data_IF_998220933532
#
_entry.id   IF_998220933532
#
_cell.length_a   1.000
_cell.length_b   1.000
_cell.length_c   1.000
_cell.angle_alpha   90.00
_cell.angle_beta   90.00
_cell.angle_gamma   90.00
#
_symmetry.space_group_name_H-M   'P 1'
#
loop_
_entity.id
_entity.type
_entity.pdbx_description
1 polymer ?
#
# COMPACT_ATOMS: atom_id res chain seq x y z
N UNK A 1 22.65 -35.73 34.89
CA UNK A 1 21.95 -36.53 34.76
C UNK A 1 20.86 -34.92 34.41
N UNK A 2 20.71 -34.71 33.07
CA UNK A 2 20.16 -33.65 32.60
C UNK A 2 18.20 -34.10 32.64
N UNK A 3 17.95 -33.18 33.51
CA UNK A 3 16.60 -33.33 33.16
C UNK A 3 16.04 -31.80 32.21
N UNK A 4 14.97 -32.37 31.08
CA UNK A 4 14.14 -32.05 30.18
C UNK A 4 13.08 -31.49 30.77
N UNK A 5 12.81 -30.06 30.85
CA UNK A 5 11.28 -29.45 30.59
C UNK A 5 10.08 -29.98 29.36
N UNK A 6 9.26 -30.68 30.08
CA UNK A 6 8.19 -31.10 28.48
C UNK A 6 7.93 -29.55 28.22
N UNK A 7 7.28 -30.20 27.05
CA UNK A 7 6.58 -29.24 25.83
C UNK A 7 5.13 -29.42 26.36
N UNK A 8 4.18 -28.28 27.28
CA UNK A 8 3.68 -27.59 27.18
C UNK A 8 2.94 -27.09 25.48
N UNK A 9 1.53 -27.81 25.22
CA UNK A 9 0.78 -26.99 24.74
C UNK A 9 -0.35 -26.12 25.27
N UNK A 10 0.26 -24.61 24.67
CA UNK A 10 -0.69 -23.65 25.29
C UNK A 10 -1.87 -23.77 23.92
N UNK A 11 -3.17 -24.04 24.07
CA UNK A 11 -3.68 -23.93 23.18
C UNK A 11 -4.75 -22.66 23.54
N UNK A 12 -4.54 -21.49 22.63
CA UNK A 12 -5.06 -20.39 22.69
C UNK A 12 -5.87 -20.35 22.31
N UNK A 13 -7.75 -20.67 22.62
CA UNK A 13 -8.78 -20.19 21.79
C UNK A 13 -9.01 -18.54 21.65
N UNK A 14 -8.69 -18.33 20.52
CA UNK A 14 -9.05 -17.00 21.03
C UNK A 14 -10.85 -17.22 20.04
N UNK A 15 -11.57 -16.61 21.01
CA UNK A 15 -13.00 -16.76 20.90
C UNK A 15 -13.24 -15.41 20.42
N UNK A 16 -12.89 -15.18 19.34
CA UNK A 16 -13.49 -13.68 18.27
C UNK A 16 -14.46 -13.57 18.47
N UNK A 17 -15.06 -12.87 18.91
CA UNK A 17 -16.46 -12.17 19.07
C UNK A 17 -16.68 -11.30 17.87
N UNK A 18 -17.04 -12.09 16.84
CA UNK A 18 -17.34 -11.58 15.67
C UNK A 18 -18.54 -10.77 15.78
N UNK A 19 -18.92 -10.05 16.49
CA UNK A 19 -20.51 -8.77 16.47
C UNK A 19 -20.44 -8.96 15.03
N UNK A 20 -21.07 -9.99 14.46
CA UNK A 20 -21.88 -9.69 13.04
C UNK A 20 -22.71 -8.80 13.23
N UNK A 21 -21.98 -7.12 13.05
CA UNK A 21 -23.25 -6.19 11.91
C UNK A 21 -24.43 -6.93 11.37
N UNK A 22 -25.60 -6.93 11.19
CA UNK A 22 -25.90 -7.94 10.05
C UNK A 22 -25.43 -7.05 8.60
N UNK A 23 -25.12 -7.93 7.51
CA UNK A 23 -24.23 -7.18 6.64
C UNK A 23 -25.38 -6.69 5.89
N UNK A 24 -25.56 -4.89 5.50
CA UNK A 24 -26.31 -4.47 4.83
C UNK A 24 -26.58 -5.16 3.41
N UNK A 25 -28.03 -5.71 3.24
CA UNK A 25 -28.40 -6.56 1.81
C UNK A 25 -27.76 -5.79 0.70
N UNK A 26 -27.58 -6.95 0.08
CA UNK A 26 -27.05 -6.50 -1.53
C UNK A 26 -28.20 -5.87 -2.63
N UNK A 27 -28.06 -5.07 -2.91
CA UNK A 27 -28.69 -4.07 -3.55
C UNK A 27 -28.78 -4.61 -4.98
N UNK A 28 -27.55 -5.18 -5.23
CA UNK A 28 -27.69 -5.79 -6.61
C UNK A 28 -29.07 -7.29 -6.73
N UNK A 29 -29.34 -7.61 -7.87
CA UNK A 29 -30.01 -8.86 -8.16
C UNK A 29 -29.21 -9.10 -8.84
N UNK A 30 -29.40 -10.97 -8.60
CA UNK A 30 -28.34 -12.23 -9.21
C UNK A 30 -26.64 -11.80 -9.24
N UNK A 31 -26.37 -11.08 -8.00
CA UNK A 31 -24.76 -10.90 -7.95
C UNK A 31 -24.04 -11.61 -7.98
N UNK A 32 -24.10 -13.14 -8.07
CA UNK A 32 -23.63 -13.94 -8.29
C UNK A 32 -23.44 -14.75 -10.16
N UNK A 33 -24.25 -14.28 -10.84
CA UNK A 33 -24.48 -14.52 -12.13
C UNK A 33 -24.80 -15.85 -12.87
N UNK A 34 -25.82 -16.71 -11.69
CA UNK A 34 -26.12 -17.56 -11.55
C UNK A 34 -27.15 -18.03 -12.89
N UNK A 35 -27.21 -16.70 -13.49
CA UNK A 35 -28.47 -16.33 -14.68
C UNK A 35 -28.34 -15.33 -15.23
N UNK A 36 -28.61 -15.30 -16.66
CA UNK A 36 -28.65 -13.98 -17.40
C UNK A 36 -29.52 -12.82 -16.78
N UNK A 37 -30.29 -13.12 -16.02
CA UNK A 37 -31.34 -12.09 -15.41
C UNK A 37 -30.64 -10.81 -14.46
N UNK A 38 -31.62 -9.99 -14.95
CA UNK A 38 -31.36 -8.72 -13.98
C UNK A 38 -30.33 -7.61 -14.51
N UNK A 39 -29.36 -8.18 -15.51
CA UNK A 39 -27.94 -7.42 -16.08
C UNK A 39 -28.24 -7.40 -17.17
N UNK A 40 -28.37 -5.71 -17.50
CA UNK A 40 -28.74 -5.30 -19.01
C UNK A 40 -27.11 -4.76 -19.95
N UNK A 41 -27.05 -6.35 -20.96
CA UNK A 41 -26.06 -5.84 -21.55
C UNK A 41 -26.01 -5.45 -22.90
N UNK A 42 -27.75 -4.73 -23.73
CA UNK A 42 -27.57 -4.18 -24.55
C UNK A 42 -27.18 -3.95 -25.28
N UNK A 43 -25.81 -3.05 -25.37
CA UNK A 43 -24.88 -2.70 -26.36
C UNK A 43 -23.81 -3.72 -26.37
N UNK A 44 -23.49 -4.53 -25.92
CA UNK A 44 -22.65 -6.00 -26.40
C UNK A 44 -23.21 -7.27 -26.02
N UNK A 45 -22.56 -8.68 -26.23
CA UNK A 45 -23.19 -10.00 -26.15
C UNK A 45 -22.43 -10.17 -24.37
N UNK A 46 -23.66 -10.85 -24.03
CA UNK A 46 -23.37 -11.52 -22.47
C UNK A 46 -23.79 -13.07 -22.82
N UNK A 47 -23.01 -14.06 -22.34
CA UNK A 47 -23.10 -15.06 -22.02
C UNK A 47 -23.03 -15.48 -20.99
N UNK A 48 -23.17 -16.84 -20.16
CA UNK A 48 -22.40 -17.52 -18.81
C UNK A 48 -21.89 -18.19 -19.58
N UNK A 49 -20.69 -18.73 -18.36
CA UNK A 49 -19.52 -19.27 -18.48
C UNK A 49 -19.63 -20.01 -17.35
N UNK A 50 -18.13 -21.02 -17.36
CA UNK A 50 -18.17 -21.84 -15.95
C UNK A 50 -16.44 -21.46 -16.18
N UNK A 51 -15.49 -20.79 -16.68
CA UNK A 51 -14.85 -20.27 -15.52
C UNK A 51 -15.58 -19.13 -14.77
N UNK A 52 -15.36 -19.34 -13.60
CA UNK A 52 -15.74 -18.45 -12.37
C UNK A 52 -14.98 -18.18 -11.49
N UNK A 53 -15.46 -17.30 -10.48
CA UNK A 53 -15.19 -17.00 -9.47
C UNK A 53 -15.27 -17.54 -8.37
N UNK A 54 -16.87 -17.33 -8.05
CA UNK A 54 -17.34 -18.31 -7.35
C UNK A 54 -18.70 -19.05 -7.87
N UNK A 55 -19.83 -20.23 -7.48
CA UNK A 55 -20.76 -20.17 -7.50
C UNK A 55 -21.12 -21.36 -8.74
N UNK A 56 -21.61 -21.38 -9.80
CA UNK A 56 -21.40 -22.41 -11.23
C UNK A 56 -21.18 -21.49 -11.88
N UNK A 57 -21.15 -20.49 -12.43
CA UNK A 57 -21.68 -19.64 -13.68
C UNK A 57 -20.66 -18.11 -13.39
N UNK A 58 -20.36 -17.56 -13.99
CA UNK A 58 -20.07 -16.21 -14.22
C UNK A 58 -20.26 -15.69 -15.59
N UNK A 59 -20.80 -14.44 -15.61
CA UNK A 59 -20.79 -13.37 -16.92
C UNK A 59 -19.79 -13.33 -17.57
N UNK A 60 -19.60 -13.58 -18.92
CA UNK A 60 -18.80 -12.99 -19.83
C UNK A 60 -19.44 -12.37 -20.92
N UNK A 61 -18.59 -10.94 -20.54
CA UNK A 61 -18.94 -9.86 -21.94
C UNK A 61 -18.09 -10.03 -22.86
N UNK A 62 -18.44 -10.10 -24.33
CA UNK A 62 -17.99 -9.91 -25.54
C UNK A 62 -18.47 -9.17 -26.39
N UNK A 63 -17.64 -9.30 -27.65
CA UNK A 63 -18.38 -7.96 -28.74
C UNK A 63 -18.54 -6.43 -28.33
N UNK A 64 -17.28 -6.07 -27.32
CA UNK A 64 -17.56 -4.59 -27.03
C UNK A 64 -16.98 -3.94 -28.07
N UNK A 65 -17.52 -2.76 -28.37
CA UNK A 65 -16.70 -1.37 -29.48
C UNK A 65 -16.54 -0.34 -28.57
N UNK A 66 -16.88 -0.12 -27.51
CA UNK A 66 -16.67 0.83 -27.10
C UNK A 66 -16.29 0.81 -25.44
N UNK A 67 -15.17 1.12 -24.88
CA UNK A 67 -14.46 0.82 -23.62
C UNK A 67 -15.63 1.08 -22.42
N UNK A 68 -16.63 2.17 -22.18
CA UNK A 68 -17.71 2.00 -21.96
C UNK A 68 -18.58 0.83 -21.62
N UNK A 69 -18.41 0.05 -22.15
CA UNK A 69 -19.79 -0.92 -22.72
C UNK A 69 -19.23 -1.92 -21.58
N UNK A 70 -20.17 -2.49 -20.82
CA UNK A 70 -19.89 -3.94 -20.15
C UNK A 70 -21.46 -4.39 -19.08
N UNK A 71 -21.29 -5.53 -18.27
CA UNK A 71 -22.56 -5.86 -17.64
C UNK A 71 -23.18 -4.63 -16.81
N UNK A 72 -24.31 -4.01 -16.75
CA UNK A 72 -24.95 -3.09 -16.08
C UNK A 72 -26.02 -3.35 -15.25
N UNK A 73 -26.28 -3.10 -14.10
CA UNK A 73 -27.29 -3.16 -12.91
C UNK A 73 -28.10 -1.48 -12.43
N UNK A 74 -29.53 -1.85 -13.18
CA UNK A 74 -30.28 0.00 -12.49
C UNK A 74 -30.47 -0.87 -10.91
N UNK A 75 -29.88 0.64 -10.20
CA UNK A 75 -30.40 0.54 -9.05
C UNK A 75 -31.12 1.29 -8.26
N UNK A 76 -31.48 1.63 -7.24
CA UNK A 76 -32.28 2.70 -6.14
C UNK A 76 -31.29 3.10 -5.19
N UNK A 77 -30.53 4.21 -5.30
CA UNK A 77 -30.20 4.70 -3.84
C UNK A 77 -30.22 6.07 -3.12
N UNK A 78 -30.26 5.83 -2.17
CA UNK A 78 -30.20 7.55 -1.47
C UNK A 78 -29.45 8.34 -1.70
N UNK A 79 -30.11 9.54 -1.14
CA UNK A 79 -29.01 11.00 -1.07
C UNK A 79 -28.30 10.67 -0.16
N UNK A 80 -26.71 11.21 -0.34
CA UNK A 80 -25.65 11.45 0.55
C UNK A 80 -26.03 10.63 1.63
N UNK A 81 -25.55 9.24 0.81
CA UNK A 81 -25.02 7.88 1.25
C UNK A 81 -24.22 7.12 1.06
N UNK A 82 -23.56 6.38 1.81
CA UNK A 82 -22.38 6.04 1.39
C UNK A 82 -22.91 4.66 1.08
N UNK A 83 -21.85 3.97 -0.16
CA UNK A 83 -22.01 2.69 -0.62
C UNK A 83 -20.53 1.89 -0.86
N UNK A 84 -20.66 0.13 -0.77
CA UNK A 84 -19.63 0.10 -0.95
C UNK A 84 -19.85 -0.54 -2.31
N UNK A 85 -19.17 -0.54 -3.47
CA UNK A 85 -19.43 -1.68 -4.36
C UNK A 85 -18.29 -2.66 -4.75
N UNK A 86 -18.42 -3.73 -5.07
CA UNK A 86 -17.71 -4.85 -4.80
C UNK A 86 -17.76 -5.84 -6.37
N UNK A 87 -16.68 -6.13 -6.84
CA UNK A 87 -16.85 -7.18 -8.07
C UNK A 87 -15.64 -8.02 -8.74
N UNK A 88 -15.68 -8.86 -8.78
CA UNK A 88 -14.63 -10.06 -9.18
C UNK A 88 -14.07 -9.73 -10.98
N UNK A 89 -13.22 -9.66 -11.69
CA UNK A 89 -13.31 -9.55 -13.06
C UNK A 89 -11.99 -10.02 -13.46
N UNK A 90 -11.92 -10.74 -14.32
CA UNK A 90 -10.92 -11.68 -15.41
C UNK A 90 -11.00 -11.00 -16.76
N UNK A 91 -9.93 -10.68 -17.41
CA UNK A 91 -9.29 -10.89 -19.00
C UNK A 91 -9.30 -11.55 -19.31
N UNK A 92 -10.55 -11.95 -20.45
CA UNK A 92 -9.81 -13.20 -21.20
C UNK A 92 -8.50 -12.67 -22.63
N UNK A 93 -8.12 -11.54 -22.70
CA UNK A 93 -7.30 -11.31 -23.66
C UNK A 93 -6.85 -9.99 -23.68
N UNK A 94 -5.51 -10.11 -23.74
CA UNK A 94 -4.74 -8.23 -23.98
C UNK A 94 -5.08 -7.82 -25.74
N UNK A 95 -5.26 -6.37 -24.99
CA UNK A 95 -5.00 -5.55 -26.43
C UNK A 95 -3.79 -5.82 -27.35
N UNK A 96 -4.00 -5.69 -28.60
CA UNK A 96 -2.94 -5.65 -29.35
C UNK A 96 -1.71 -4.64 -29.15
N UNK A 97 -0.71 -4.71 -29.17
CA UNK A 97 0.55 -4.26 -28.69
C UNK A 97 0.41 -3.63 -27.13
N UNK A 98 -0.38 -4.30 -26.37
CA UNK A 98 -0.85 -4.03 -24.63
C UNK A 98 -0.38 -4.74 -23.89
N UNK A 99 0.41 -4.74 -22.59
CA UNK A 99 0.99 -5.88 -21.64
C UNK A 99 -0.65 -5.86 -20.51
N UNK A 100 -0.99 -4.78 -20.26
CA UNK A 100 -1.72 -4.45 -19.62
C UNK A 100 -3.10 -3.86 -20.00
N UNK A 101 -4.62 -3.86 -19.76
CA UNK A 101 -5.51 -2.40 -19.39
C UNK A 101 -6.04 -2.25 -18.05
N UNK A 102 -6.96 -0.81 -18.40
CA UNK A 102 -7.88 -0.44 -17.30
C UNK A 102 -8.61 -1.49 -17.19
N UNK A 103 -9.26 -1.72 -15.53
CA UNK A 103 -10.73 -1.69 -15.72
C UNK A 103 -11.35 -0.90 -14.37
N UNK A 104 -12.73 -0.71 -14.27
CA UNK A 104 -13.38 -0.08 -13.46
C UNK A 104 -15.05 -0.84 -13.19
N UNK A 105 -15.54 -0.26 -11.91
CA UNK A 105 -16.35 -0.16 -11.56
C UNK A 105 -16.63 1.42 -11.53
N UNK A 106 -17.81 1.75 -12.18
CA UNK A 106 -18.49 3.14 -12.17
C UNK A 106 -19.85 3.09 -12.02
N UNK A 107 -20.28 4.19 -10.96
CA UNK A 107 -21.47 4.59 -11.01
C UNK A 107 -22.12 5.69 -11.80
N UNK A 108 -23.63 5.51 -12.54
CA UNK A 108 -23.59 6.33 -13.41
C UNK A 108 -25.04 7.45 -12.34
N UNK A 109 -25.55 8.29 -12.88
CA UNK A 109 -26.39 8.83 -12.16
C UNK A 109 -27.55 9.80 -13.08
N UNK A 110 -28.52 9.74 -12.81
CA UNK A 110 -29.58 10.18 -14.21
C UNK A 110 -29.98 11.27 -12.72
N UNK A 111 -30.02 12.70 -12.65
CA UNK A 111 -30.75 13.77 -12.07
C UNK A 111 -32.12 13.86 -12.33
N UNK A 112 -32.81 14.74 -11.56
CA UNK A 112 -34.02 15.27 -12.05
C UNK A 112 -34.13 16.52 -12.58
N UNK A 113 -33.21 17.25 -13.04
CA UNK A 113 -32.96 18.15 -13.88
C UNK A 113 -32.38 17.53 -15.35
N UNK A 114 -32.42 16.21 -15.56
CA UNK A 114 -31.82 15.46 -16.95
C UNK A 114 -30.60 15.86 -17.00
N UNK A 115 -29.68 15.96 -16.22
CA UNK A 115 -28.43 15.98 -15.92
C UNK A 115 -27.88 14.38 -15.74
N UNK A 116 -26.57 14.33 -16.14
CA UNK A 116 -25.99 12.94 -15.98
C UNK A 116 -24.43 13.01 -15.17
N UNK A 117 -24.02 12.29 -14.27
CA UNK A 117 -23.05 12.38 -13.71
C UNK A 117 -22.36 10.83 -13.29
N UNK A 118 -21.10 10.64 -13.58
CA UNK A 118 -20.48 9.30 -14.06
C UNK A 118 -19.35 8.97 -12.42
N UNK A 119 -19.39 8.36 -11.91
CA UNK A 119 -18.78 8.60 -10.66
C UNK A 119 -17.83 7.38 -10.61
N UNK A 120 -16.37 6.91 -10.89
CA UNK A 120 -15.69 5.61 -10.93
C UNK A 120 -15.66 5.03 -8.99
N UNK A 121 -16.47 4.32 -9.18
CA UNK A 121 -16.23 3.42 -7.42
C UNK A 121 -14.92 2.89 -7.31
N UNK A 122 -14.44 2.05 -8.36
CA UNK A 122 -12.99 1.17 -8.10
C UNK A 122 -12.25 1.74 -9.62
N UNK A 123 -10.77 1.54 -9.58
CA UNK A 123 -10.45 1.44 -11.13
C UNK A 123 -9.28 0.63 -10.33
N UNK A 124 -8.57 -0.14 -11.61
CA UNK A 124 -7.17 -0.74 -11.56
C UNK A 124 -6.79 -0.76 -12.79
N UNK A 125 -5.87 0.14 -13.05
CA UNK A 125 -4.95 0.89 -14.24
C UNK A 125 -4.40 -0.52 -15.19
N UNK A 126 -3.85 -1.19 -14.63
CA UNK A 126 -2.67 -2.46 -14.98
C UNK A 126 -3.23 -4.08 -14.24
N UNK A 127 -4.36 -4.10 -15.53
CA UNK A 127 -5.13 -5.49 -15.35
C UNK A 127 -4.11 -6.30 -16.36
N UNK A 128 -3.89 -7.51 -16.01
CA UNK A 128 -3.34 -8.62 -16.96
C UNK A 128 -4.41 -9.47 -17.45
N UNK A 129 -4.02 -10.25 -18.29
CA UNK A 129 -4.98 -11.47 -18.89
C UNK A 129 -4.67 -12.64 -17.59
N UNK A 130 -6.04 -13.27 -17.99
CA UNK A 130 -5.79 -14.66 -17.15
C UNK A 130 -6.10 -14.78 -15.35
N UNK A 131 -6.45 -13.47 -15.16
CA UNK A 131 -6.28 -13.76 -13.20
C UNK A 131 -7.63 -12.96 -12.98
N UNK A 132 -8.07 -13.31 -12.40
CA UNK A 132 -9.46 -12.68 -11.19
C UNK A 132 -8.54 -11.80 -10.85
N UNK A 133 -9.19 -10.59 -10.66
CA UNK A 133 -8.94 -9.48 -9.73
C UNK A 133 -10.11 -8.66 -9.15
N UNK A 134 -9.87 -8.29 -7.78
CA UNK A 134 -11.02 -7.56 -7.21
C UNK A 134 -11.00 -5.89 -7.32
N UNK A 135 -12.05 -5.91 -8.16
CA UNK A 135 -12.67 -4.23 -8.49
C UNK A 135 -13.24 -3.71 -7.06
N UNK A 136 -12.89 -2.91 -5.88
CA UNK A 136 -13.72 -3.05 -4.49
C UNK A 136 -13.32 -1.18 -3.92
N UNK A 137 -14.45 -0.66 -3.80
CA UNK A 137 -14.27 0.82 -3.40
C UNK A 137 -15.57 1.50 -2.90
N UNK A 138 -15.93 2.59 -2.19
CA UNK A 138 -16.57 3.10 -1.95
C UNK A 138 -17.14 4.73 -2.56
N UNK A 139 -18.36 5.15 -2.71
CA UNK A 139 -19.07 6.31 -2.85
C UNK A 139 -19.88 6.67 -1.76
N UNK A 140 -20.28 8.06 -2.23
CA UNK A 140 -21.13 9.12 -1.40
C UNK A 140 -22.07 9.37 -3.02
N UNK A 141 -23.26 9.41 -2.41
CA UNK A 141 -24.37 9.40 -3.32
C UNK A 141 -24.62 10.90 -3.31
N UNK A 142 -24.97 11.51 -4.32
CA UNK A 142 -25.27 13.48 -4.24
C UNK A 142 -26.13 14.04 -3.61
N UNK A 143 -26.09 14.98 -2.56
CA UNK A 143 -26.95 15.30 -2.05
C UNK A 143 -28.13 16.68 -2.81
N UNK A 144 -28.78 15.47 -3.96
CA UNK A 144 -30.04 16.17 -4.94
C UNK A 144 -30.94 15.07 -5.11
N UNK A 145 -31.48 15.34 -5.96
CA UNK A 145 -32.59 14.55 -6.83
C UNK A 145 -32.42 13.60 -7.55
N UNK A 146 -32.31 12.37 -7.01
CA UNK A 146 -31.53 11.18 -8.44
C UNK A 146 -32.77 10.38 -8.70
N UNK A 147 -33.45 10.51 -10.02
CA UNK A 147 -34.07 9.53 -11.01
C UNK A 147 -33.53 8.14 -11.03
N UNK A 148 -32.55 7.88 -11.02
CA UNK A 148 -32.09 6.55 -11.48
C UNK A 148 -30.51 6.23 -11.19
N UNK A 149 -29.96 5.25 -11.22
CA UNK A 149 -28.88 5.24 -11.01
C UNK A 149 -28.45 3.78 -11.68
N UNK A 150 -27.23 3.52 -12.39
CA UNK A 150 -27.19 2.60 -12.82
C UNK A 150 -25.14 2.18 -12.88
N UNK A 151 -24.90 0.90 -12.13
CA UNK A 151 -23.92 0.39 -11.85
C UNK A 151 -23.27 -0.61 -12.34
N UNK A 152 -22.11 -0.36 -13.06
CA UNK A 152 -21.46 -1.56 -14.53
C UNK A 152 -19.95 -1.39 -14.35
N UNK A 153 -19.43 -2.56 -14.98
CA UNK A 153 -18.33 -2.70 -15.08
C UNK A 153 -17.55 -2.16 -16.07
N UNK A 154 -16.38 -1.53 -16.48
CA UNK A 154 -15.95 -0.84 -17.66
C UNK A 154 -14.33 -0.50 -17.61
N UNK A 155 -13.82 0.39 -19.14
CA UNK A 155 -12.63 0.70 -18.62
C UNK A 155 -11.73 0.04 -19.96
N UNK A 156 -11.87 -1.24 -20.14
CA UNK A 156 -10.55 -2.49 -20.88
C UNK A 156 -11.15 -1.98 -22.16
N UNK A 157 -9.97 -2.07 -22.99
CA UNK A 157 -10.03 -1.62 -24.31
C UNK A 157 -11.32 -2.45 -25.02
N UNK A 158 -11.18 -1.77 -25.93
CA UNK A 158 -12.36 -1.79 -27.34
C UNK A 158 -12.02 -3.35 -27.96
N UNK A 159 -12.96 -4.40 -27.71
CA UNK A 159 -12.71 -5.58 -28.16
C UNK A 159 -12.06 -6.86 -27.19
N UNK A 160 -11.81 -5.78 -25.63
CA UNK A 160 -11.34 -6.79 -25.05
C UNK A 160 -12.74 -7.55 -24.08
N UNK A 161 -12.76 -9.03 -24.48
CA UNK A 161 -13.94 -9.87 -23.73
C UNK A 161 -13.10 -9.64 -22.04
N UNK A 162 -14.39 -10.29 -21.46
CA UNK A 162 -13.70 -9.96 -19.71
C UNK A 162 -14.83 -11.01 -19.11
N UNK A 163 -14.59 -11.34 -18.08
CA UNK A 163 -15.55 -12.02 -17.34
C UNK A 163 -15.60 -11.08 -15.91
N UNK A 164 -17.52 -11.57 -15.44
CA UNK A 164 -17.20 -10.87 -14.22
C UNK A 164 -17.94 -11.49 -12.77
N UNK A 165 -17.88 -11.74 -11.53
CA UNK A 165 -18.56 -12.46 -11.20
C UNK A 165 -18.57 -11.65 -9.23
N UNK A 166 -19.32 -12.41 -8.48
CA UNK A 166 -19.66 -12.00 -7.18
C UNK A 166 -19.93 -10.86 -6.70
N UNK A 167 -20.56 -10.01 -7.60
CA UNK A 167 -21.25 -8.41 -7.59
C UNK A 167 -21.78 -8.34 -5.79
N UNK A 168 -21.61 -7.22 -5.46
CA UNK A 168 -22.16 -6.34 -4.28
C UNK A 168 -22.01 -4.96 -4.25
N UNK A 169 -23.25 -4.81 -4.00
CA UNK A 169 -23.78 -3.11 -3.70
C UNK A 169 -24.33 -2.86 -2.18
N UNK A 170 -23.67 -2.68 -1.66
CA UNK A 170 -23.96 -2.53 -0.08
C UNK A 170 -24.19 -0.77 0.87
N UNK A 171 -24.92 -0.30 1.28
CA UNK A 171 -25.15 0.79 2.23
C UNK A 171 -24.20 0.65 3.23
N UNK A 172 -23.14 1.67 3.67
CA UNK A 172 -22.53 2.01 4.64
C UNK A 172 -22.65 2.43 5.70
N UNK A 173 -23.60 1.94 6.70
CA UNK A 173 -24.47 2.95 8.00
C UNK A 173 -22.95 4.20 8.18
N UNK A 174 -23.68 4.79 8.61
CA UNK A 174 -23.16 6.03 9.22
C UNK A 174 -22.59 5.68 10.65
N UNK A 175 -21.42 5.49 11.20
CA UNK A 175 -21.16 5.13 12.62
C UNK A 175 -20.53 6.59 13.10
N UNK A 176 -21.74 7.22 13.89
CA UNK A 176 -20.77 8.33 14.30
C UNK A 176 -20.23 8.48 15.80
N UNK A 177 -19.57 7.04 16.12
CA UNK A 177 -18.88 6.85 17.22
C UNK A 177 -17.41 5.98 16.99
N UNK A 178 -17.20 6.13 15.42
CA UNK A 178 -15.82 5.35 15.01
C UNK A 178 -14.81 5.88 15.43
N UNK A 179 -14.82 7.65 15.51
CA UNK A 179 -13.09 7.97 16.55
C UNK A 179 -13.62 7.39 17.92
N UNK A 180 -14.33 7.41 18.60
CA UNK A 180 -14.20 6.81 19.89
C UNK A 180 -14.29 5.39 20.25
N UNK A 181 -14.43 4.94 19.57
CA UNK A 181 -14.34 3.19 19.30
C UNK A 181 -13.44 2.80 18.63
N UNK A 182 -12.49 3.24 17.48
CA UNK A 182 -11.10 3.61 16.91
C UNK A 182 -10.10 3.98 18.08
N UNK A 183 -10.16 5.21 19.16
CA UNK A 183 -9.80 5.69 20.01
C UNK A 183 -9.85 4.68 21.39
N UNK A 184 -10.33 3.86 21.87
CA UNK A 184 -10.64 2.76 22.63
C UNK A 184 -9.57 1.64 22.21
N UNK A 185 -9.91 1.05 20.95
CA UNK A 185 -9.00 0.02 20.65
C UNK A 185 -7.51 0.62 20.42
N UNK A 186 -7.20 1.58 19.98
CA UNK A 186 -6.14 2.40 20.28
C UNK A 186 -5.54 2.41 21.17
N UNK A 187 -6.08 2.97 22.04
CA UNK A 187 -5.75 3.06 23.86
C UNK A 187 -5.75 1.95 24.66
N UNK A 188 -6.45 0.84 24.24
CA UNK A 188 -6.57 -0.53 25.08
C UNK A 188 -5.61 -1.92 24.10
N UNK A 189 -5.22 -1.43 23.26
CA UNK A 189 -4.37 -2.62 22.62
C UNK A 189 -3.47 -2.02 22.06
N UNK A 190 -3.22 -1.06 21.39
CA UNK A 190 -2.07 -0.55 20.95
C UNK A 190 -0.81 0.27 21.21
N UNK A 191 -1.11 1.70 21.93
CA UNK A 191 -0.77 2.44 22.12
C UNK A 191 -0.89 2.82 23.44
N UNK A 192 -1.14 2.17 24.58
CA UNK A 192 -0.95 1.88 25.82
C UNK A 192 -0.76 0.39 26.28
N UNK A 193 0.10 0.15 27.29
CA UNK A 193 0.28 -1.17 28.08
C UNK A 193 0.10 -0.83 29.53
N UNK A 194 0.04 -1.73 30.39
CA UNK A 194 -0.02 -1.76 31.69
C UNK A 194 1.24 -2.27 31.99
N UNK A 195 2.05 -0.74 32.52
CA UNK A 195 3.49 -1.24 33.28
C UNK A 195 3.08 -1.72 34.61
N UNK A 196 3.10 -2.28 35.07
CA UNK A 196 3.54 -3.10 36.56
C UNK A 196 4.57 -2.91 37.54
N UNK A 197 4.77 -1.86 37.94
CA UNK A 197 6.24 -1.60 39.23
C UNK A 197 5.74 -2.02 40.46
N UNK A 198 6.72 -2.96 41.25
CA UNK A 198 7.05 -3.09 42.38
C UNK A 198 8.34 -2.66 43.10
N UNK A 199 8.04 -1.97 44.39
CA UNK A 199 9.05 -1.88 44.60
C UNK A 199 8.59 -2.55 46.05
N UNK A 200 9.78 -3.00 46.56
CA UNK A 200 10.24 -3.58 47.91
C UNK A 200 10.76 -2.42 48.63
N UNK A 201 11.15 -2.11 50.22
CA UNK A 201 11.79 -1.14 50.64
C UNK A 201 12.15 -2.11 51.80
N UNK A 202 13.06 -2.28 52.78
CA UNK A 202 13.82 -2.18 53.83
C UNK A 202 12.50 -1.89 55.11
N UNK A 203 12.54 -2.99 56.08
CA UNK A 203 11.54 -2.69 57.48
C UNK A 203 11.94 -1.54 57.93
N UNK A 204 13.16 -0.73 57.78
CA UNK A 204 12.68 0.87 58.52
C UNK A 204 12.26 1.78 57.87
N UNK A 205 11.45 1.66 56.27
CA UNK A 205 11.60 2.66 55.29
C UNK A 205 9.68 2.49 55.14
N UNK A 206 9.32 3.50 55.26
CA UNK A 206 7.96 3.66 55.28
C UNK A 206 7.55 3.26 54.04
N UNK A 207 6.82 2.45 53.53
CA UNK A 207 6.59 2.61 51.37
C UNK A 207 5.41 3.69 51.37
N UNK A 208 4.57 4.45 52.58
CA UNK A 208 3.88 5.78 51.94
C UNK A 208 4.59 6.73 51.62
N UNK A 209 5.49 6.87 51.78
CA UNK A 209 6.73 7.93 51.85
C UNK A 209 7.65 8.00 50.42
N UNK A 210 7.26 6.99 49.56
CA UNK A 210 7.78 6.51 48.48
C UNK A 210 7.21 7.12 47.14
N UNK A 211 8.58 8.13 46.44
CA UNK A 211 7.66 8.56 45.15
C UNK A 211 8.70 8.17 44.14
N UNK A 212 7.78 7.30 43.62
CA UNK A 212 8.31 7.41 41.87
C UNK A 212 8.33 7.83 40.68
N UNK A 213 9.45 8.38 40.14
CA UNK A 213 9.01 9.31 39.25
C UNK A 213 9.65 8.47 37.91
N UNK A 214 9.11 8.39 36.55
CA UNK A 214 9.12 7.85 35.30
C UNK A 214 9.28 8.48 34.42
N UNK A 215 10.46 8.61 34.15
CA UNK A 215 10.70 9.91 32.87
C UNK A 215 11.63 8.98 31.95
N UNK A 216 10.40 8.90 30.72
CA UNK A 216 11.00 8.15 29.10
C UNK A 216 11.93 8.94 28.74
N UNK A 217 13.59 8.24 28.40
CA UNK A 217 14.80 8.84 28.08
C UNK A 217 14.70 8.53 26.32
N UNK A 218 14.12 7.35 26.15
CA UNK A 218 14.42 7.40 24.19
C UNK A 218 13.27 6.77 23.99
N UNK A 219 13.14 6.32 22.57
CA UNK A 219 11.96 5.70 22.05
C UNK A 219 12.55 4.35 21.41
N UNK A 220 12.18 3.43 22.16
CA UNK A 220 12.78 1.73 21.82
C UNK A 220 11.99 1.30 20.36
N UNK A 221 11.33 2.06 19.61
CA UNK A 221 10.91 1.75 18.30
C UNK A 221 10.93 3.10 17.77
N UNK A 222 11.14 2.98 15.83
CA UNK A 222 11.74 4.01 14.72
C UNK A 222 10.70 5.24 15.29
N UNK A 223 10.88 6.23 15.41
CA UNK A 223 10.22 7.31 15.56
C UNK A 223 11.23 8.71 14.93
N UNK A 224 10.83 9.02 13.92
CA UNK A 224 11.36 9.87 12.70
C UNK A 224 10.70 10.88 12.20
N UNK A 225 11.40 11.60 11.43
CA UNK A 225 11.09 13.08 10.49
C UNK A 225 11.89 12.46 9.29
N UNK A 226 11.12 13.12 7.90
CA UNK A 226 11.92 13.51 6.79
C UNK A 226 12.66 15.16 7.35
N UNK A 227 14.10 15.12 7.06
CA UNK A 227 15.34 15.81 7.44
C UNK A 227 15.73 16.17 5.64
N UNK A 228 15.91 17.41 6.14
CA UNK A 228 16.21 18.28 5.06
C UNK A 228 17.96 18.63 4.99
N UNK A 229 18.52 17.87 3.80
CA UNK A 229 19.63 18.12 4.05
C UNK A 229 20.58 19.41 4.11
N UNK A 230 20.28 20.37 3.05
CA UNK A 230 21.05 21.39 3.40
C UNK A 230 20.79 22.20 4.58
N UNK A 231 19.53 21.99 5.42
CA UNK A 231 19.02 22.82 6.71
C UNK A 231 19.77 22.10 7.73
N UNK A 232 20.23 20.94 7.73
CA UNK A 232 20.62 20.35 8.34
C UNK A 232 22.31 20.14 8.99
N UNK A 233 22.68 20.51 7.28
CA UNK A 233 23.98 21.11 6.97
C UNK A 233 24.59 22.59 7.87
N UNK A 234 23.72 22.94 7.04
CA UNK A 234 23.74 24.66 6.56
C UNK A 234 22.74 25.81 7.77
N UNK A 235 21.75 25.04 7.92
CA UNK A 235 20.70 26.16 8.31
C UNK A 235 20.87 26.45 9.55
N UNK A 236 19.89 26.76 10.53
CA UNK A 236 19.55 27.12 12.00
C UNK A 236 20.07 25.87 13.07
N UNK A 237 20.72 26.57 13.85
CA UNK A 237 21.23 25.08 15.10
C UNK A 237 19.72 24.73 15.61
N UNK A 238 18.74 25.29 15.26
CA UNK A 238 17.11 24.83 16.44
C UNK A 238 16.31 23.66 15.49
N UNK A 239 16.59 23.75 14.50
CA UNK A 239 16.61 22.70 12.76
C UNK A 239 16.71 21.65 13.66
N UNK A 240 18.37 21.50 14.00
CA UNK A 240 19.36 20.28 14.50
C UNK A 240 18.59 19.87 15.77
N UNK A 241 18.55 20.96 16.63
CA UNK A 241 18.27 20.68 18.19
C UNK A 241 16.47 19.93 18.11
N UNK A 242 15.84 20.57 17.24
CA UNK A 242 14.61 19.86 17.36
C UNK A 242 14.50 18.50 16.78
N UNK A 243 15.52 17.97 15.94
CA UNK A 243 15.65 16.62 15.60
C UNK A 243 16.34 15.84 16.46
N UNK A 244 17.15 16.37 16.76
CA UNK A 244 17.97 15.55 17.96
C UNK A 244 17.50 15.48 19.04
N UNK A 245 16.15 15.97 19.76
CA UNK A 245 15.62 15.95 20.91
C UNK A 245 14.37 15.08 20.71
N UNK A 246 13.66 15.19 19.22
CA UNK A 246 12.85 14.71 19.29
C UNK A 246 12.55 13.31 18.67
N UNK A 247 13.94 12.68 17.74
CA UNK A 247 13.82 11.67 16.92
C UNK A 247 14.53 10.95 17.62
N UNK A 248 14.86 9.46 17.02
CA UNK A 248 15.94 8.34 17.18
C UNK A 248 15.84 7.92 15.37
N UNK A 249 15.35 7.70 14.90
CA UNK A 249 15.68 7.87 13.14
C UNK A 249 14.99 9.14 12.12
N UNK A 250 15.70 8.88 11.21
CA UNK A 250 15.50 10.21 10.06
C UNK A 250 15.52 8.98 8.51
N UNK A 251 14.86 10.04 7.52
CA UNK A 251 14.99 9.92 6.45
C UNK A 251 15.51 11.21 5.56
N UNK A 252 16.29 11.24 4.99
CA UNK A 252 16.76 12.41 4.28
C UNK A 252 15.55 12.96 3.10
N UNK A 253 15.06 13.89 2.94
CA UNK A 253 13.89 14.42 2.19
C UNK A 253 14.26 14.40 0.65
N UNK A 254 15.50 14.56 0.35
CA UNK A 254 15.67 14.66 -0.91
C UNK A 254 16.78 14.27 -1.51
N UNK A 255 18.39 14.35 -0.28
CA UNK A 255 19.42 14.74 -0.66
C UNK A 255 19.69 13.13 -1.20
N UNK A 256 18.87 11.91 -1.21
CA UNK A 256 19.58 10.49 -1.48
C UNK A 256 19.10 10.26 -3.12
N UNK A 257 17.72 11.33 -3.75
CA UNK A 257 17.40 10.86 -4.98
C UNK A 257 17.77 10.98 -5.70
N UNK A 258 17.44 10.36 -6.81
CA UNK A 258 18.33 9.91 -8.47
C UNK A 258 18.50 11.45 -9.03
N UNK A 259 17.62 12.14 -9.15
CA UNK A 259 17.85 13.65 -9.82
C UNK A 259 18.39 14.39 -8.73
N UNK A 260 18.53 14.08 -7.41
CA UNK A 260 19.70 15.61 -6.82
C UNK A 260 20.98 14.91 -7.01
N UNK A 261 21.24 13.93 -6.67
CA UNK A 261 22.70 13.04 -6.74
C UNK A 261 23.22 13.38 -8.71
N UNK A 262 22.03 13.07 -9.43
CA UNK A 262 22.79 13.01 -10.50
C UNK A 262 21.94 13.77 -12.34
N UNK A 263 21.13 14.56 -11.40
CA UNK A 263 20.24 15.29 -12.38
C UNK A 263 20.61 16.17 -13.55
N UNK A 264 22.07 16.26 -13.92
CA UNK A 264 22.66 17.07 -14.52
C UNK A 264 23.89 16.14 -15.41
N UNK A 265 23.59 14.95 -16.20
CA UNK A 265 24.18 13.98 -16.92
C UNK A 265 24.85 14.85 -18.54
N UNK A 266 25.74 16.12 -18.03
CA UNK A 266 25.95 16.65 -19.26
C UNK A 266 27.43 15.83 -19.23
N UNK A 267 28.06 14.74 -20.48
CA UNK A 267 28.88 14.03 -20.79
C UNK A 267 30.03 14.35 -20.32
N UNK A 268 30.58 16.12 -20.78
CA UNK A 268 32.22 16.28 -20.24
C UNK A 268 32.33 16.33 -18.55
N UNK A 269 31.16 16.48 -17.58
CA UNK A 269 31.68 16.45 -16.13
C UNK A 269 30.20 15.88 -15.27
N UNK A 270 30.64 14.39 -16.05
CA UNK A 270 29.93 13.42 -15.58
C UNK A 270 30.10 13.30 -13.52
N UNK A 271 29.72 14.28 -12.51
CA UNK A 271 29.93 13.73 -11.01
C UNK A 271 28.54 13.22 -10.39
N UNK A 272 28.21 12.02 -9.62
CA UNK A 272 27.15 11.75 -8.63
C UNK A 272 27.63 12.39 -7.34
N UNK A 273 26.89 13.37 -7.19
CA UNK A 273 27.13 14.59 -5.78
C UNK A 273 27.09 13.61 -4.30
N UNK A 274 28.00 12.24 -4.13
CA UNK A 274 27.94 11.65 -2.90
C UNK A 274 28.15 12.56 -1.76
N UNK A 275 28.63 14.00 -1.99
CA UNK A 275 29.05 14.68 -0.18
C UNK A 275 27.88 15.08 0.68
N UNK A 276 26.97 15.83 0.03
CA UNK A 276 26.07 16.03 0.60
C UNK A 276 24.83 14.87 1.54
N UNK A 277 24.86 13.83 0.63
CA UNK A 277 23.91 13.02 1.30
C UNK A 277 24.80 12.33 2.29
N UNK A 278 26.09 11.90 2.38
CA UNK A 278 27.16 11.52 2.99
C UNK A 278 27.44 11.96 4.21
N UNK A 279 27.83 13.89 4.32
CA UNK A 279 27.66 14.27 5.36
C UNK A 279 26.32 14.40 6.19
N UNK A 280 25.34 14.39 5.66
CA UNK A 280 23.84 14.98 6.15
C UNK A 280 24.08 13.30 7.12
N UNK A 281 24.04 12.35 6.52
CA UNK A 281 23.97 10.55 7.41
C UNK A 281 24.88 10.64 8.54
N UNK A 282 26.13 11.10 8.29
CA UNK A 282 27.08 11.34 9.13
C UNK A 282 26.72 11.53 10.27
N UNK A 283 26.26 13.20 10.27
CA UNK A 283 26.10 13.80 11.41
C UNK A 283 24.59 13.57 12.17
N UNK A 284 24.06 13.03 11.35
CA UNK A 284 22.34 12.24 12.06
C UNK A 284 23.10 11.37 12.93
N UNK A 285 24.29 10.15 12.40
CA UNK A 285 24.77 8.90 12.67
C UNK A 285 25.41 9.34 14.38
N UNK A 286 26.16 10.77 14.33
CA UNK A 286 26.94 10.97 15.06
C UNK A 286 26.06 11.37 16.64
N UNK A 287 25.02 12.11 16.59
CA UNK A 287 23.70 12.09 17.55
C UNK A 287 22.91 10.53 17.87
N UNK A 288 23.41 9.81 17.17
CA UNK A 288 22.82 8.36 17.58
C UNK A 288 21.05 8.33 17.11
N UNK A 289 21.01 9.15 15.82
CA UNK A 289 19.66 9.32 14.99
C UNK A 289 20.49 7.68 13.80
N UNK A 290 19.35 7.17 13.76
CA UNK A 290 19.46 5.76 12.60
C UNK A 290 19.08 6.19 11.06
N UNK A 291 19.71 5.63 9.96
CA UNK A 291 18.71 6.85 8.68
C UNK A 291 18.62 5.87 7.53
N UNK A 292 17.09 6.10 7.07
CA UNK A 292 16.75 5.15 6.01
C UNK A 292 16.85 5.95 4.89
N UNK A 293 17.24 5.23 3.42
CA UNK A 293 17.54 5.59 2.38
C UNK A 293 16.11 6.03 1.82
N UNK A 294 16.04 7.24 1.13
CA UNK A 294 15.11 7.63 0.42
C UNK A 294 15.43 8.77 -1.03
N UNK A 295 15.49 8.07 -2.01
CA UNK A 295 15.65 6.54 -1.86
C UNK A 295 16.66 6.61 -3.56
N UNK A 296 17.03 5.13 -3.47
CA UNK A 296 18.34 4.93 -4.66
C UNK A 296 17.55 4.67 -6.12
N UNK A 297 16.79 4.54 -6.04
CA UNK A 297 15.99 4.78 -7.71
C UNK A 297 14.01 4.94 -7.19
N UNK A 298 13.17 5.07 -7.95
CA UNK A 298 12.18 5.97 -7.81
C UNK A 298 11.48 5.13 -8.97
N UNK A 299 10.16 5.00 -9.27
CA UNK A 299 9.24 4.51 -10.20
C UNK A 299 8.51 5.54 -10.83
N UNK A 300 8.11 6.87 -10.41
CA UNK A 300 7.76 7.87 -10.58
C UNK A 300 8.47 8.78 -11.63
N UNK A 301 8.31 8.07 -12.67
CA UNK A 301 8.95 9.32 -13.67
C UNK A 301 9.34 10.73 -13.81
N UNK A 302 7.85 11.94 -13.51
CA UNK A 302 8.36 13.09 -13.00
C UNK A 302 9.74 13.02 -12.31
N UNK A 303 10.25 12.51 -11.03
CA UNK A 303 11.15 12.66 -10.28
C UNK A 303 12.44 12.06 -10.58
N UNK A 304 12.48 11.70 -11.75
CA UNK A 304 13.71 11.02 -12.17
C UNK A 304 14.24 12.05 -13.36
N UNK A 305 16.06 12.38 -13.05
CA UNK A 305 16.17 13.08 -14.28
C UNK A 305 15.94 12.59 -15.63
N UNK A 306 16.21 14.10 -16.22
CA UNK A 306 15.45 14.03 -17.93
C UNK A 306 16.05 12.99 -18.64
N UNK A 307 17.53 13.06 -18.44
CA UNK A 307 17.91 11.92 -19.38
C UNK A 307 17.67 10.69 -19.54
N UNK A 308 17.07 10.01 -18.03
CA UNK A 308 16.32 8.71 -17.92
C UNK A 308 15.56 8.58 -18.87
N UNK A 309 14.82 9.50 -19.14
CA UNK A 309 13.17 9.67 -19.95
C UNK A 309 13.41 9.01 -21.26
N UNK A 310 14.54 9.42 -21.74
CA UNK A 310 14.69 8.83 -23.29
C UNK A 310 15.14 7.58 -23.42
N UNK A 311 15.76 6.92 -22.28
CA UNK A 311 16.26 5.60 -22.23
C UNK A 311 15.11 4.27 -21.95
N UNK A 312 15.56 3.48 -22.73
CA UNK A 312 14.34 1.89 -23.07
C UNK A 312 15.55 0.67 -22.77
N UNK A 313 14.45 -0.62 -22.28
CA UNK A 313 15.32 -1.68 -22.43
C UNK A 313 16.22 -1.79 -21.82
N UNK A 314 17.60 -1.88 -22.74
CA UNK A 314 19.37 -2.15 -22.05
C UNK A 314 19.69 -1.21 -21.47
N UNK A 315 19.39 0.31 -21.99
CA UNK A 315 19.83 0.97 -22.09
C UNK A 315 19.14 2.05 -20.67
N UNK A 316 18.12 1.67 -20.32
CA UNK A 316 17.62 1.89 -18.93
C UNK A 316 17.93 0.75 -17.77
N UNK A 317 17.86 -0.08 -18.36
CA UNK A 317 18.58 -1.31 -17.45
C UNK A 317 19.93 -1.34 -16.68
N UNK A 318 21.37 -0.43 -17.96
CA UNK A 318 22.15 -0.21 -17.50
C UNK A 318 22.64 0.89 -16.40
N UNK A 319 21.52 1.76 -16.84
CA UNK A 319 21.48 3.31 -15.98
C UNK A 319 21.08 3.06 -14.39
N UNK A 320 20.02 1.75 -14.66
CA UNK A 320 19.53 1.60 -12.85
C UNK A 320 20.76 0.92 -12.50
N UNK A 321 21.23 0.00 -12.94
CA UNK A 321 22.48 -1.04 -12.00
C UNK A 321 23.59 0.05 -12.30
N UNK A 322 24.30 0.99 -13.25
CA UNK A 322 24.90 1.60 -12.44
C UNK A 322 24.71 2.71 -11.28
N UNK A 323 23.37 3.19 -11.35
CA UNK A 323 23.06 3.70 -9.89
C UNK A 323 23.05 2.89 -9.07
N UNK A 324 22.36 1.75 -8.67
CA UNK A 324 22.58 1.06 -7.68
C UNK A 324 24.22 0.54 -7.44
N UNK A 325 24.73 0.05 -8.43
CA UNK A 325 26.23 0.12 -8.08
C UNK A 325 26.94 1.34 -7.63
N UNK A 326 27.18 2.38 -7.88
CA UNK A 326 27.70 3.75 -7.85
C UNK A 326 27.24 3.76 -6.32
N UNK A 327 25.90 4.10 -5.92
CA UNK A 327 25.31 4.65 -4.81
C UNK A 327 25.48 3.64 -3.43
N UNK A 328 25.12 2.37 -3.45
CA UNK A 328 25.05 1.33 -2.42
C UNK A 328 25.86 1.11 -1.51
N UNK A 329 27.34 0.85 -2.47
CA UNK A 329 28.68 0.20 -1.43
C UNK A 329 28.68 2.11 -0.85
N UNK A 330 28.58 2.86 -1.09
CA UNK A 330 28.72 4.07 -0.47
C UNK A 330 28.11 5.04 0.46
N UNK A 331 26.77 3.88 1.00
CA UNK A 331 26.28 4.02 2.15
C UNK A 331 25.54 2.98 2.82
N UNK A 332 26.42 1.36 2.53
CA UNK A 332 26.14 0.28 3.22
C UNK A 332 26.77 0.70 4.55
N UNK A 333 26.19 -0.02 5.61
CA UNK A 333 26.53 0.22 7.12
C UNK A 333 26.48 1.15 7.56
N UNK A 334 26.20 2.60 6.44
CA UNK A 334 25.44 3.86 7.18
C UNK A 334 23.99 4.22 7.61
N UNK A 335 23.51 3.38 6.71
CA UNK A 335 21.71 3.35 6.49
C UNK A 335 21.46 2.10 7.08
N UNK A 336 20.07 2.13 8.04
CA UNK A 336 19.32 0.94 8.79
C UNK A 336 18.20 -0.03 7.45
N UNK A 337 18.16 1.39 6.30
CA UNK A 337 17.31 0.20 5.25
C UNK A 337 17.38 1.52 4.18
N UNK A 338 17.70 0.49 3.12
CA UNK A 338 17.88 0.91 1.76
C UNK A 338 16.32 0.78 1.05
N UNK A 339 15.36 2.12 1.20
CA UNK A 339 14.52 2.00 0.25
C UNK A 339 14.55 1.97 -1.53
N UNK A 340 13.84 1.13 -2.15
CA UNK A 340 13.23 2.24 -3.25
C UNK A 340 12.02 2.93 -2.74
N UNK A 341 11.44 3.55 -3.52
CA UNK A 341 10.51 4.32 -3.26
C UNK A 341 9.04 4.17 -3.81
N UNK A 342 8.70 2.66 -3.53
CA UNK A 342 7.78 1.53 -3.53
C UNK A 342 7.81 0.81 -2.70
N UNK A 343 7.03 0.32 -1.85
CA UNK A 343 7.02 -1.37 -1.58
C UNK A 343 6.23 -2.10 -2.17
N UNK A 344 7.15 -2.96 -2.72
CA UNK A 344 7.32 -4.48 -3.80
C UNK A 344 5.84 -5.77 -2.90
N UNK A 345 5.59 -5.13 -1.72
CA UNK A 345 4.48 -5.43 -0.94
C UNK A 345 2.84 -5.28 -1.96
N UNK A 346 2.88 -4.07 -2.17
CA UNK A 346 1.69 -3.43 -2.74
C UNK A 346 1.49 -4.17 -3.47
N UNK A 347 2.79 -4.65 -4.62
CA UNK A 347 2.35 -5.33 -6.08
C UNK A 347 1.25 -6.45 -5.70
N UNK A 348 1.24 -7.18 -4.13
CA UNK A 348 0.94 -8.45 -3.93
C UNK A 348 -0.61 -8.37 -3.16
N UNK A 349 -1.18 -7.50 -2.52
CA UNK A 349 -2.19 -7.06 -1.93
C UNK A 349 -2.84 -5.72 -2.25
N UNK A 350 -3.73 -5.67 -3.28
CA UNK A 350 -5.07 -5.24 -3.04
C UNK A 350 -4.87 -3.22 -3.09
N UNK A 351 -5.19 -2.24 -4.01
CA UNK A 351 -5.52 -1.07 -3.92
C UNK A 351 -4.74 0.01 -3.45
N UNK A 352 -3.77 0.56 -4.83
CA UNK A 352 -3.90 2.25 -4.81
C UNK A 352 -4.16 2.77 -6.20
N UNK A 353 -4.95 4.10 -5.68
CA UNK A 353 -5.24 4.70 -7.42
C UNK A 353 -4.34 5.55 -7.82
N UNK A 354 -3.84 6.39 -9.10
CA UNK A 354 -3.76 7.04 -9.20
C UNK A 354 -2.17 7.37 -9.80
N UNK A 355 -1.15 7.69 -10.43
CA UNK A 355 -0.84 7.74 -11.99
C UNK A 355 0.61 7.17 -12.26
N UNK A 356 0.51 6.53 -13.68
CA UNK A 356 1.56 5.61 -13.85
C UNK A 356 0.63 5.91 -15.72
N UNK A 357 1.37 7.03 -16.63
CA UNK A 357 1.44 7.19 -17.90
C UNK A 357 3.45 6.52 -17.97
N UNK A 358 2.71 6.49 -19.68
CA UNK A 358 3.27 5.47 -20.08
C UNK A 358 5.27 5.38 -20.36
N UNK A 359 5.58 5.20 -19.50
CA UNK A 359 7.07 5.39 -19.22
C UNK A 359 8.10 4.00 -18.90
N UNK A 360 7.29 3.49 -17.88
CA UNK A 360 7.58 2.10 -17.02
C UNK A 360 7.22 1.02 -17.54
N UNK A 361 6.32 0.65 -18.67
CA UNK A 361 5.44 -0.31 -18.73
C UNK A 361 6.77 -2.41 -18.79
N UNK A 362 7.67 -1.78 -19.24
CA UNK A 362 8.56 -2.63 -19.60
C UNK A 362 9.59 -3.75 -18.45
N UNK A 363 8.96 -2.79 -16.92
CA UNK A 363 9.93 -3.54 -15.58
C UNK A 363 9.55 -5.31 -15.16
N UNK A 364 8.63 -5.64 -16.48
CA UNK A 364 8.12 -6.92 -15.74
C UNK A 364 9.00 -7.73 -16.50
N UNK A 365 10.59 -7.59 -17.27
CA UNK A 365 11.40 -8.03 -17.80
C UNK A 365 12.72 -8.39 -16.78
N UNK A 366 12.26 -7.38 -15.54
CA UNK A 366 13.58 -7.36 -14.33
C UNK A 366 12.87 -7.83 -13.07
N UNK A 367 12.28 -8.31 -12.97
CA UNK A 367 11.45 -8.75 -11.54
C UNK A 367 12.62 -9.68 -11.04
N UNK A 368 12.88 -10.73 -11.49
CA UNK A 368 14.20 -11.76 -11.13
C UNK A 368 15.32 -11.51 -10.45
N UNK A 369 15.86 -10.42 -11.13
CA UNK A 369 17.10 -9.95 -11.05
C UNK A 369 17.50 -8.71 -10.47
N UNK A 370 16.18 -7.46 -10.30
CA UNK A 370 15.92 -6.86 -9.21
C UNK A 370 15.38 -6.67 -8.02
N UNK A 371 14.68 -7.64 -8.10
CA UNK A 371 14.29 -8.70 -6.18
C UNK A 371 15.20 -9.13 -6.24
N UNK A 372 16.06 -10.35 -6.78
CA UNK A 372 17.40 -10.28 -6.41
C UNK A 372 18.40 -9.64 -5.90
N UNK A 373 18.44 -8.45 -6.33
CA UNK A 373 19.75 -7.39 -5.84
C UNK A 373 19.61 -6.90 -4.85
N UNK A 374 17.75 -6.43 -5.12
CA UNK A 374 17.28 -6.19 -3.60
C UNK A 374 17.43 -7.22 -2.62
N UNK A 375 16.95 -7.91 -2.19
CA UNK A 375 16.81 -9.52 -1.39
C UNK A 375 18.31 -9.19 -0.97
N UNK A 376 19.11 -9.34 -2.29
CA UNK A 376 21.07 -9.68 -1.27
C UNK A 376 21.36 -8.74 -0.58
N UNK A 377 20.40 -7.67 -1.11
CA UNK A 377 21.08 -6.13 -0.12
C UNK A 377 20.74 -6.29 1.11
N UNK A 378 19.21 -6.75 1.25
CA UNK A 378 18.46 -6.76 2.52
C UNK A 378 19.19 -8.33 3.34
N UNK A 379 19.34 -8.96 2.97
CA UNK A 379 20.43 -9.50 3.47
C UNK A 379 21.94 -9.53 3.71
N UNK A 380 22.49 -8.66 2.88
CA UNK A 380 23.71 -8.42 3.61
C UNK A 380 23.86 -7.07 4.60
N UNK A 381 22.74 -7.12 4.68
CA UNK A 381 22.08 -5.51 6.16
C UNK A 381 21.74 -6.46 7.22
N UNK A 382 21.41 -7.70 7.19
CA UNK A 382 20.89 -8.75 8.23
C UNK A 382 22.01 -9.30 8.97
N UNK A 383 23.12 -9.32 9.03
CA UNK A 383 24.03 -10.00 9.60
C UNK A 383 24.68 -9.25 11.10
N UNK A 384 23.89 -7.78 11.76
CA UNK A 384 24.14 -7.20 12.44
C UNK A 384 22.58 -7.41 13.33
N UNK A 385 22.42 -8.72 13.92
CA UNK A 385 21.73 -9.40 14.55
C UNK A 385 20.59 -9.35 14.28
N UNK A 386 19.49 -10.08 13.53
CA UNK A 386 18.09 -10.41 13.32
C UNK A 386 18.14 -11.81 12.80
N UNK A 387 17.70 -12.54 13.40
CA UNK A 387 17.21 -14.28 12.41
C UNK A 387 16.18 -14.43 11.95
N UNK A 388 16.33 -15.08 10.66
CA UNK A 388 15.15 -15.13 9.65
C UNK A 388 14.38 -16.11 10.15
N UNK A 389 13.28 -15.65 10.73
CA UNK A 389 12.38 -16.96 10.67
C UNK A 389 11.24 -16.39 9.27
N UNK A 390 11.52 -17.25 8.47
CA UNK A 390 10.16 -17.06 7.60
C UNK A 390 9.46 -18.19 8.05
N UNK A 391 8.10 -17.64 8.16
CA UNK A 391 6.84 -18.06 8.29
C UNK A 391 5.84 -17.22 7.12
N UNK A 392 5.44 -17.78 6.72
CA UNK A 392 4.47 -17.54 5.72
C UNK A 392 2.99 -17.87 6.98
N UNK A 393 2.58 -16.64 6.90
CA UNK A 393 0.85 -15.94 7.41
C UNK A 393 0.81 -14.58 7.35
N UNK A 394 -0.22 -14.43 6.55
CA UNK A 394 -0.96 -13.08 6.51
C UNK A 394 -0.93 -12.42 7.95
N UNK A 395 -0.80 -11.23 8.09
CA UNK A 395 -1.38 -10.61 9.06
C UNK A 395 -1.29 -8.89 9.08
N UNK A 396 -2.02 -8.29 9.13
CA UNK A 396 -2.35 -6.90 8.97
C UNK A 396 -1.39 -6.37 10.19
N UNK A 397 -0.86 -4.86 9.62
CA UNK A 397 0.01 -4.01 10.66
C UNK A 397 -0.62 -4.48 12.25
N UNK A 398 0.64 -5.22 12.54
CA UNK A 398 -0.03 -5.09 14.57
C UNK A 398 1.61 -5.41 15.32
N UNK A 399 1.86 -4.48 15.21
CA UNK A 399 3.43 -4.52 16.15
C UNK A 399 3.81 -5.70 16.98
N UNK A 400 4.14 -6.81 16.14
CA UNK A 400 4.82 -8.23 16.71
C UNK A 400 6.42 -7.51 16.79
N UNK A 401 6.79 -6.82 18.38
CA UNK A 401 7.96 -7.07 19.03
C UNK A 401 8.62 -8.40 19.34
N UNK A 402 9.28 -9.17 18.90
CA UNK A 402 9.99 -10.04 19.45
C UNK A 402 10.51 -9.66 20.83
N UNK A 403 9.89 -11.00 21.67
CA UNK A 403 10.44 -11.12 23.24
C UNK A 403 11.93 -11.46 23.26
N UNK A 404 12.56 -10.25 23.10
CA UNK A 404 14.17 -10.79 23.55
C UNK A 404 14.14 -11.15 24.96
N UNK A 405 14.51 -12.08 25.62
CA UNK A 405 14.51 -12.86 27.11
C UNK A 405 15.53 -11.51 27.93
N UNK A 406 14.97 -11.35 28.95
CA UNK A 406 16.00 -10.74 30.30
C UNK A 406 16.69 -12.14 30.75
#
# INVERSE_FOLDING_TARGET
>A
MAVKPGMGFNIVLIVGVAVVAAAAPNLLQNPDFESLSNWDCSTHHCELTTDKHSGQYAIKSSGRTQTWMGPSQWVTLKQNTRYEAVAFVKLLQSAQGKMFTRVSLTVEFDFDDGSKNYVPIAEQPTVWQGYWIELSGNFITPNRGIKGSRIYAEGCDTGIDFLMDSASLTEIPENTHWRAESDKVINSTQRKQTMHISVTTDAHVNSSQVLIEIIQTKNAFPFGTAVAADELLTGDGRYRDFIYQKFNWAVLENALKWQQMEGDRVIAYYRIDYDKPLRAIRELKSHGIKVRAHCVVWSVDEFNPNWLKGLYQDGLRQAVTERINGVVPKVKGLLAIILTNQDWSDVGRSALPNAFTPGFANVGLLEPYFINAVLALEASIATGAFSPHVSHNTAKIGMRRSLGRL
#
